data_IF_531133445412
#
_entry.id   IF_531133445412
#
_cell.length_a   1.000
_cell.length_b   1.000
_cell.length_c   1.000
_cell.angle_alpha   90.00
_cell.angle_beta   90.00
_cell.angle_gamma   90.00
#
_symmetry.space_group_name_H-M   'P 1'
#
loop_
_entity.id
_entity.type
_entity.pdbx_description
1 polymer ?
#
# COMPACT_ATOMS: atom_id res chain seq x y z
N UNK A 1 -7.89 28.03 14.20
CA UNK A 1 -7.90 29.14 13.50
C UNK A 1 -7.41 29.95 14.03
N UNK A 2 -7.48 30.25 15.29
CA UNK A 2 -6.28 31.25 15.93
C UNK A 2 -4.77 32.29 15.26
N UNK A 3 -4.29 30.90 14.61
CA UNK A 3 -3.16 31.52 13.91
C UNK A 3 -3.30 31.99 12.44
N UNK A 4 -4.90 31.95 11.99
CA UNK A 4 -5.04 32.68 10.37
C UNK A 4 -5.28 33.85 10.79
N UNK A 5 -5.28 34.44 9.13
CA UNK A 5 -5.86 35.50 9.13
C UNK A 5 -7.35 35.95 9.39
N UNK A 6 -7.57 36.80 10.52
CA UNK A 6 -9.54 36.51 11.01
C UNK A 6 -10.86 37.27 9.74
N UNK A 7 -10.06 38.33 9.11
CA UNK A 7 -10.67 38.82 7.64
C UNK A 7 -10.42 37.50 6.92
N UNK A 8 -9.73 36.66 6.44
CA UNK A 8 -9.69 35.66 5.80
C UNK A 8 -10.89 34.94 5.70
N UNK A 9 -10.64 33.96 6.87
CA UNK A 9 -11.86 32.97 7.48
C UNK A 9 -13.03 33.76 7.97
N UNK A 10 -13.52 34.84 8.00
CA UNK A 10 -14.67 35.60 7.92
C UNK A 10 -14.86 35.84 6.83
N UNK A 11 -14.09 36.15 5.71
CA UNK A 11 -14.87 36.03 4.40
C UNK A 11 -15.13 34.99 3.80
N UNK A 12 -15.09 34.06 4.17
CA UNK A 12 -15.39 32.59 3.71
C UNK A 12 -16.53 32.41 4.08
N UNK A 13 -16.65 32.71 6.02
CA UNK A 13 -17.53 31.96 6.78
C UNK A 13 -18.99 32.63 6.06
N UNK A 14 -18.88 34.20 6.00
CA UNK A 14 -19.61 35.12 5.23
C UNK A 14 -20.49 34.73 3.60
N UNK A 15 -19.29 34.21 3.05
CA UNK A 15 -19.26 33.25 1.34
C UNK A 15 -20.92 32.43 1.98
N UNK A 16 -20.46 31.55 2.80
CA UNK A 16 -20.87 30.55 2.85
C UNK A 16 -22.23 30.28 3.44
N UNK A 17 -22.17 31.41 4.63
CA UNK A 17 -23.49 31.70 5.30
C UNK A 17 -24.78 32.44 4.36
N UNK A 18 -24.21 32.99 3.49
CA UNK A 18 -24.76 33.78 2.41
C UNK A 18 -25.46 32.23 1.42
N UNK A 19 -24.37 31.68 1.27
CA UNK A 19 -25.08 30.74 0.10
C UNK A 19 -25.54 29.18 0.51
N UNK A 20 -25.39 29.21 1.65
CA UNK A 20 -25.65 27.74 2.52
C UNK A 20 -26.21 28.30 4.00
N UNK A 21 -27.56 29.21 4.08
CA UNK A 21 -27.85 29.36 5.12
C UNK A 21 -28.03 28.58 6.59
N UNK A 22 -28.18 27.12 6.34
CA UNK A 22 -28.37 25.58 6.96
C UNK A 22 -26.86 25.09 7.58
N UNK A 23 -26.16 25.64 6.77
CA UNK A 23 -24.68 25.00 7.58
C UNK A 23 -23.51 25.86 8.13
N UNK A 24 -24.32 27.19 7.98
CA UNK A 24 -23.17 28.72 9.08
C UNK A 24 -22.15 27.71 10.03
N UNK A 25 -23.42 26.92 10.93
CA UNK A 25 -22.64 26.49 12.37
C UNK A 25 -21.65 25.34 11.76
N UNK A 26 -21.64 24.48 10.63
CA UNK A 26 -20.74 23.25 10.33
C UNK A 26 -19.39 24.18 9.80
N UNK A 27 -19.84 25.14 8.78
CA UNK A 27 -18.62 25.76 8.60
C UNK A 27 -17.37 25.81 9.05
N UNK A 28 -17.55 26.53 10.32
CA UNK A 28 -16.04 26.89 10.63
C UNK A 28 -15.21 25.35 11.43
N UNK A 29 -16.19 24.34 11.44
CA UNK A 29 -15.17 23.05 11.73
C UNK A 29 -14.76 22.54 11.09
N UNK A 30 -15.75 22.97 9.62
CA UNK A 30 -14.96 22.22 8.37
C UNK A 30 -14.02 22.85 7.85
N UNK A 31 -13.58 24.41 7.73
CA UNK A 31 -12.55 25.50 7.45
C UNK A 31 -11.30 24.65 8.36
N UNK A 32 -11.57 24.56 9.95
CA UNK A 32 -10.98 23.93 10.83
C UNK A 32 -10.43 22.61 10.67
N UNK A 33 -10.86 21.32 9.97
CA UNK A 33 -10.80 20.52 9.69
C UNK A 33 -9.49 20.03 8.54
N UNK A 34 -10.34 21.04 7.56
CA UNK A 34 -9.59 21.09 6.25
C UNK A 34 -8.09 21.83 6.46
N UNK A 35 -7.93 23.16 6.80
CA UNK A 35 -6.59 23.42 7.23
C UNK A 35 -5.51 22.52 8.00
N UNK A 36 -6.16 22.11 9.38
CA UNK A 36 -5.63 21.05 9.71
C UNK A 36 -5.31 19.47 8.81
N UNK A 37 -6.00 19.23 8.23
CA UNK A 37 -5.36 18.45 7.10
C UNK A 37 -4.12 18.45 5.77
N UNK A 38 -4.39 20.13 5.33
CA UNK A 38 -3.75 20.77 4.76
C UNK A 38 -2.03 20.50 5.47
N UNK A 39 -2.14 21.02 6.86
CA UNK A 39 -0.68 21.23 7.28
C UNK A 39 -0.24 19.81 7.86
N UNK A 40 -1.36 18.85 8.36
CA UNK A 40 -0.91 17.81 8.51
C UNK A 40 0.16 16.91 6.97
N UNK A 41 -0.75 17.04 5.97
CA UNK A 41 -0.50 16.60 4.85
C UNK A 41 1.24 17.45 4.39
N UNK A 42 1.17 18.77 4.24
CA UNK A 42 2.15 19.54 4.27
C UNK A 42 3.63 18.95 4.91
N UNK A 43 3.37 18.60 6.42
CA UNK A 43 4.30 18.18 7.15
C UNK A 43 4.79 16.63 7.48
N UNK A 44 3.90 15.98 6.49
CA UNK A 44 4.51 14.57 6.16
C UNK A 44 5.17 14.59 4.57
N UNK A 45 5.07 15.34 4.14
CA UNK A 45 5.57 15.96 2.94
C UNK A 45 6.82 15.89 3.11
N UNK A 46 6.88 17.31 4.15
CA UNK A 46 8.20 17.53 4.64
C UNK A 46 9.07 16.86 5.68
N UNK A 47 8.67 16.15 6.18
CA UNK A 47 9.08 15.12 7.24
C UNK A 47 9.92 13.69 6.78
N UNK A 48 8.99 13.39 5.68
CA UNK A 48 9.73 11.95 5.12
C UNK A 48 10.31 12.59 3.75
N UNK A 49 10.85 13.66 3.64
CA UNK A 49 11.39 14.17 1.99
C UNK A 49 11.16 13.46 0.80
N UNK A 50 9.40 13.20 1.08
CA UNK A 50 9.13 12.83 -0.55
C UNK A 50 9.05 13.81 -1.92
N UNK A 51 10.01 13.99 -2.10
CA UNK A 51 10.82 14.32 -3.63
C UNK A 51 11.37 12.88 -4.06
N UNK A 52 11.57 11.69 -3.02
CA UNK A 52 11.81 10.32 -3.54
C UNK A 52 10.27 9.61 -3.17
N UNK A 53 10.09 8.70 -4.45
CA UNK A 53 8.81 7.76 -4.66
C UNK A 53 8.54 6.81 -3.78
N UNK A 54 7.43 6.35 -3.66
CA UNK A 54 6.71 5.26 -2.59
C UNK A 54 7.50 4.18 -3.03
N UNK A 55 8.70 4.19 -2.34
CA UNK A 55 8.98 1.88 -2.03
C UNK A 55 9.38 2.14 -0.42
N UNK A 56 8.77 2.58 0.21
CA UNK A 56 9.26 1.67 1.03
C UNK A 56 8.61 0.39 0.77
N UNK A 57 10.11 -0.70 0.07
CA UNK A 57 9.72 -2.05 0.11
C UNK A 57 9.24 -2.47 1.25
N UNK A 58 8.00 -3.36 0.85
CA UNK A 58 7.54 -3.63 2.29
C UNK A 58 8.35 -4.21 2.91
N UNK A 59 7.28 -5.18 4.55
CA UNK A 59 8.79 -5.30 4.90
C UNK A 59 9.27 -7.24 4.95
N UNK A 60 8.25 -7.73 3.87
CA UNK A 60 8.17 -8.83 3.34
C UNK A 60 9.38 -9.19 2.38
N UNK A 61 9.44 -7.92 1.38
CA UNK A 61 11.19 -7.88 0.94
C UNK A 61 12.15 -7.78 1.38
N UNK A 62 12.03 -7.02 2.67
CA UNK A 62 13.30 -6.81 3.42
C UNK A 62 13.69 -8.15 4.56
N UNK A 63 13.29 -9.15 4.55
CA UNK A 63 12.83 -10.52 5.17
C UNK A 63 14.34 -10.97 4.67
N UNK A 64 14.83 -11.52 5.80
CA UNK A 64 16.09 -12.62 5.80
C UNK A 64 16.39 -13.03 4.32
N UNK A 65 15.20 -13.78 4.41
CA UNK A 65 14.51 -14.90 3.28
C UNK A 65 15.13 -13.96 1.90
N UNK A 66 13.95 -13.03 1.62
CA UNK A 66 13.93 -11.74 0.48
C UNK A 66 15.33 -11.82 0.24
N UNK A 67 16.73 -10.83 0.95
CA UNK A 67 17.83 -10.71 0.70
C UNK A 67 18.90 -12.15 0.37
N UNK A 68 18.65 -13.08 0.90
CA UNK A 68 18.60 -14.27 0.09
C UNK A 68 18.66 -14.42 -1.13
N UNK A 69 17.57 -14.40 -1.62
CA UNK A 69 16.51 -14.79 -3.24
C UNK A 69 17.55 -13.50 -3.84
N UNK A 70 17.66 -12.26 -3.38
CA UNK A 70 18.00 -11.24 -4.09
C UNK A 70 19.37 -11.73 -4.16
N UNK A 71 19.97 -11.79 -3.32
CA UNK A 71 21.89 -12.32 -3.42
C UNK A 71 22.06 -13.12 -4.41
N UNK A 72 21.17 -14.51 -4.22
CA UNK A 72 21.27 -15.49 -5.57
C UNK A 72 21.09 -15.05 -6.73
N UNK A 73 19.75 -14.10 -6.83
CA UNK A 73 19.68 -13.64 -8.02
C UNK A 73 20.92 -13.44 -8.75
N UNK A 74 21.31 -12.03 -8.00
CA UNK A 74 22.58 -11.00 -8.65
C UNK A 74 23.72 -11.83 -8.82
N UNK A 75 23.94 -12.87 -8.15
CA UNK A 75 25.13 -13.63 -8.49
C UNK A 75 25.43 -14.77 -9.59
N UNK A 76 24.00 -14.89 -9.87
CA UNK A 76 23.59 -15.72 -10.89
C UNK A 76 23.48 -14.56 -12.30
N UNK A 77 23.06 -13.13 -12.09
CA UNK A 77 23.12 -12.87 -13.05
C UNK A 77 24.32 -12.17 -13.65
N UNK A 78 25.43 -12.08 -12.70
CA UNK A 78 26.65 -11.90 -12.67
C UNK A 78 28.00 -12.91 -13.71
N UNK A 79 27.03 -14.26 -13.10
CA UNK A 79 27.55 -15.33 -14.06
C UNK A 79 26.97 -15.11 -15.39
N UNK A 80 25.77 -14.89 -15.49
CA UNK A 80 25.25 -15.42 -17.21
C UNK A 80 25.81 -14.03 -18.26
N UNK A 81 26.21 -12.96 -16.95
CA UNK A 81 26.70 -11.39 -17.43
C UNK A 81 28.29 -11.93 -18.06
N UNK A 82 28.81 -13.16 -17.21
CA UNK A 82 30.57 -13.94 -18.03
C UNK A 82 30.34 -14.30 -18.95
N UNK A 83 29.22 -15.20 -19.08
CA UNK A 83 29.49 -16.09 -20.31
C UNK A 83 28.59 -15.25 -21.71
N UNK A 84 27.35 -14.37 -21.53
CA UNK A 84 27.14 -13.65 -22.01
C UNK A 84 28.97 -12.83 -23.03
N UNK A 85 29.22 -12.45 -22.25
CA UNK A 85 31.01 -11.89 -22.61
C UNK A 85 31.62 -13.27 -23.85
N UNK A 86 32.13 -14.24 -23.31
CA UNK A 86 32.36 -15.25 -23.98
C UNK A 86 31.53 -16.10 -25.10
N UNK A 87 30.33 -15.34 -25.53
CA UNK A 87 29.39 -15.83 -26.27
C UNK A 87 28.47 -16.81 -26.16
N UNK A 88 27.90 -17.01 -24.90
CA UNK A 88 27.49 -18.58 -24.39
C UNK A 88 25.75 -18.15 -23.78
N UNK A 89 25.11 -18.26 -24.75
CA UNK A 89 23.77 -18.17 -23.68
C UNK A 89 23.13 -18.22 -22.16
N UNK A 90 22.41 -17.51 -21.98
CA UNK A 90 22.60 -17.28 -20.53
C UNK A 90 21.76 -18.41 -19.90
N UNK A 91 21.65 -18.89 -18.75
CA UNK A 91 21.46 -19.98 -18.20
C UNK A 91 20.50 -19.66 -17.53
N UNK A 92 18.91 -20.31 -18.21
CA UNK A 92 17.72 -19.67 -17.08
C UNK A 92 17.53 -20.39 -16.22
N UNK A 93 17.05 -19.75 -15.10
CA UNK A 93 17.02 -20.05 -13.58
C UNK A 93 15.68 -21.05 -13.28
N UNK A 94 15.85 -22.17 -12.51
CA UNK A 94 14.18 -22.56 -12.04
C UNK A 94 13.66 -21.62 -11.39
N UNK A 95 12.28 -21.40 -11.91
CA UNK A 95 11.39 -20.77 -10.81
C UNK A 95 11.64 -20.95 -9.08
N UNK A 96 11.95 -19.42 -8.11
CA UNK A 96 12.74 -19.71 -7.19
C UNK A 96 11.67 -20.28 -5.98
N UNK A 97 10.65 -19.99 -6.75
CA UNK A 97 9.21 -20.74 -5.63
C UNK A 97 9.20 -22.25 -5.70
N UNK A 98 9.76 -22.94 -6.61
CA UNK A 98 9.53 -24.04 -6.92
C UNK A 98 10.13 -25.04 -6.45
N UNK A 99 11.49 -24.71 -5.95
CA UNK A 99 12.71 -25.41 -5.05
C UNK A 99 12.27 -25.17 -3.39
N UNK A 100 11.63 -24.41 -3.17
CA UNK A 100 11.04 -24.11 -1.37
C UNK A 100 10.14 -24.83 -1.33
N UNK A 101 8.78 -24.94 -2.04
CA UNK A 101 8.08 -25.96 -1.71
C UNK A 101 8.08 -27.54 -1.44
N UNK A 102 9.65 -27.75 -2.27
CA UNK A 102 9.97 -29.20 -2.13
C UNK A 102 10.31 -29.73 -1.17
N UNK A 103 10.64 -29.14 -0.33
CA UNK A 103 11.66 -29.42 0.90
C UNK A 103 10.67 -29.55 2.37
N UNK A 104 9.63 -29.90 2.06
CA UNK A 104 8.20 -30.42 3.17
C UNK A 104 7.55 -31.65 2.73
N UNK A 105 8.10 -32.22 1.76
CA UNK A 105 7.61 -33.70 1.13
C UNK A 105 8.54 -34.60 1.92
N UNK A 106 8.44 -34.93 2.83
CA UNK A 106 8.77 -36.57 4.14
C UNK A 106 7.57 -36.15 4.77
N UNK A 107 6.54 -37.97 4.88
CA UNK A 107 6.02 -37.73 5.93
C UNK A 107 4.76 -37.13 6.19
N UNK A 108 3.64 -37.56 5.35
CA UNK A 108 2.80 -37.86 6.10
C UNK A 108 1.27 -38.62 5.02
N UNK A 109 1.24 -39.91 5.61
CA UNK A 109 -0.49 -40.68 4.29
C UNK A 109 -1.69 -39.79 4.97
N UNK A 110 -2.33 -39.76 4.22
CA UNK A 110 -3.58 -39.75 3.98
C UNK A 110 -4.35 -39.59 5.61
N UNK A 111 -5.86 -39.70 5.51
CA UNK A 111 -7.05 -38.53 5.03
C UNK A 111 -7.54 -37.49 5.50
N UNK A 112 -8.44 -36.64 4.81
CA UNK A 112 -9.63 -36.37 4.18
C UNK A 112 -10.46 -35.97 5.71
N UNK A 113 -10.74 -34.78 6.49
CA UNK A 113 -11.98 -34.23 6.82
C UNK A 113 -11.70 -32.65 6.96
N UNK A 114 -12.83 -32.03 6.94
CA UNK A 114 -13.62 -31.24 7.69
C UNK A 114 -13.83 -30.07 7.43
N UNK A 115 -14.90 -29.69 6.94
CA UNK A 115 -16.59 -29.33 7.05
C UNK A 115 -16.30 -28.14 5.86
N UNK A 116 -17.12 -28.06 5.35
CA UNK A 116 -18.13 -27.50 4.27
C UNK A 116 -19.14 -26.70 5.70
N UNK A 117 -18.96 -25.22 6.14
CA UNK A 117 -20.52 -25.12 6.97
C UNK A 117 -20.90 -23.29 6.49
N UNK A 118 -21.80 -23.04 5.29
CA UNK A 118 -23.12 -22.54 5.28
C UNK A 118 -22.77 -20.91 5.26
N UNK A 119 -22.80 -20.16 4.24
CA UNK A 119 -22.70 -18.91 3.67
C UNK A 119 -24.17 -19.17 3.41
N UNK A 120 -24.81 -17.97 4.71
CA UNK A 120 -26.42 -17.33 4.47
C UNK A 120 -25.81 -15.96 4.18
N UNK A 121 -26.43 -15.83 3.28
CA UNK A 121 -26.55 -14.04 3.05
C UNK A 121 -28.24 -14.22 2.06
N UNK A 122 -28.57 -13.19 3.22
CA UNK A 122 -30.05 -12.86 2.79
C UNK A 122 -30.12 -11.85 1.98
N UNK A 123 -30.65 -11.99 0.97
CA UNK A 123 -31.09 -10.14 -0.22
C UNK A 123 -32.27 -10.40 -0.87
N UNK A 124 -32.81 -9.42 0.19
CA UNK A 124 -34.08 -8.93 -1.11
C UNK A 124 -34.12 -7.22 -1.31
N UNK A 125 -34.40 -6.44 -2.09
CA UNK A 125 -36.24 -6.32 -2.32
C UNK A 125 -36.37 -6.36 -3.92
N UNK A 126 -37.01 -6.69 -4.48
CA UNK A 126 -38.44 -5.84 -5.19
C UNK A 126 -38.07 -5.31 -6.35
N UNK A 127 -38.99 -5.45 -7.41
CA UNK A 127 -39.64 -4.45 -8.24
C UNK A 127 -40.99 -5.27 -9.31
N UNK A 128 -41.80 -4.77 -9.28
CA UNK A 128 -42.72 -4.61 -10.41
C UNK A 128 -43.78 -5.93 -10.91
#
# INVERSE_FOLDING_TARGET
>A
INRQPKEKIQAIIDACARQFPEFTERTRKRILSYLKSCRRNKRTRDSNGWDTPPRLTPPHLTSVQAEQVLASACENEAQNAKRMRLGHEPIAQPNPLSSHLQLKQESNDKPLHRVEVGVKTEASPSLH
#
